data_IF_930142167827
#
_entry.id   IF_930142167827
#
_cell.length_a   1.000
_cell.length_b   1.000
_cell.length_c   1.000
_cell.angle_alpha   90.00
_cell.angle_beta   90.00
_cell.angle_gamma   90.00
#
_symmetry.space_group_name_H-M   'P 1'
#
loop_
_entity.id
_entity.type
_entity.pdbx_description
1 polymer ?
#
# COMPACT_ATOMS: atom_id res chain seq x y z
N UNK A 1 20.20 63.58 -9.58
CA UNK A 1 19.66 62.03 -9.93
C UNK A 1 18.19 62.21 -9.43
N UNK A 2 17.45 61.53 -10.34
CA UNK A 2 15.80 61.14 -10.34
C UNK A 2 15.39 61.27 -9.02
N UNK A 3 14.34 61.84 -8.29
CA UNK A 3 14.16 61.83 -6.66
C UNK A 3 12.65 61.18 -7.35
N UNK A 4 12.44 60.14 -6.57
CA UNK A 4 11.74 58.80 -6.74
C UNK A 4 10.93 59.18 -5.53
N UNK A 5 9.77 59.41 -5.25
CA UNK A 5 8.77 59.22 -4.00
C UNK A 5 8.00 57.67 -4.50
N UNK A 6 7.88 56.75 -3.70
CA UNK A 6 7.24 55.86 -3.92
C UNK A 6 5.79 56.05 -3.68
N UNK A 7 4.59 55.53 -4.43
CA UNK A 7 3.31 56.22 -4.47
C UNK A 7 2.38 54.93 -4.72
N UNK A 8 1.03 54.77 -3.93
CA UNK A 8 0.72 53.78 -4.43
C UNK A 8 -0.06 53.36 -5.82
N UNK A 9 -0.08 54.08 -6.85
CA UNK A 9 0.13 54.05 -8.13
C UNK A 9 1.26 53.29 -8.39
N UNK A 10 2.21 53.54 -8.06
CA UNK A 10 3.56 53.16 -8.55
C UNK A 10 3.81 51.62 -8.48
N UNK A 11 3.09 51.41 -6.87
CA UNK A 11 2.84 49.66 -6.24
C UNK A 11 1.77 49.23 -6.93
N UNK A 12 0.66 50.00 -7.36
CA UNK A 12 -0.51 49.10 -7.97
C UNK A 12 0.04 48.87 -9.81
N UNK A 13 1.02 49.95 -10.17
CA UNK A 13 1.87 49.45 -11.64
C UNK A 13 2.82 48.15 -11.48
N UNK A 14 3.58 48.22 -10.63
CA UNK A 14 4.22 47.20 -9.72
C UNK A 14 3.42 45.68 -10.01
N UNK A 15 2.64 45.79 -9.13
CA UNK A 15 1.76 44.62 -9.31
C UNK A 15 1.61 44.08 -11.01
N UNK A 16 0.66 44.61 -11.43
CA UNK A 16 0.34 44.68 -13.00
C UNK A 16 1.76 43.73 -13.56
N UNK A 17 3.12 44.68 -13.24
CA UNK A 17 4.21 44.46 -13.99
C UNK A 17 4.09 42.86 -12.94
N UNK A 18 4.17 42.02 -12.18
CA UNK A 18 4.43 40.90 -11.38
C UNK A 18 3.55 40.20 -11.57
N UNK A 19 2.78 40.42 -12.23
CA UNK A 19 1.51 39.75 -12.98
C UNK A 19 1.84 39.37 -14.28
N UNK A 20 2.23 40.14 -15.25
CA UNK A 20 3.43 40.04 -16.38
C UNK A 20 4.45 39.39 -16.76
N UNK A 21 5.12 39.23 -15.33
CA UNK A 21 6.50 38.03 -15.32
C UNK A 21 5.90 36.82 -14.30
N UNK A 22 4.32 37.01 -14.63
CA UNK A 22 3.97 35.73 -14.23
C UNK A 22 3.92 35.01 -12.93
N UNK A 23 4.52 35.97 -11.77
CA UNK A 23 4.68 35.65 -10.13
C UNK A 23 3.25 34.97 -9.65
N UNK A 24 3.52 33.63 -8.77
CA UNK A 24 2.44 33.13 -8.25
C UNK A 24 1.48 34.53 -7.14
N UNK A 25 0.03 34.38 -7.15
CA UNK A 25 -0.80 35.42 -6.54
C UNK A 25 -0.18 35.66 -5.04
N UNK A 26 0.52 34.42 -4.45
CA UNK A 26 1.01 34.70 -2.82
C UNK A 26 2.25 35.44 -3.05
N UNK A 27 3.43 35.05 -3.70
CA UNK A 27 4.25 36.21 -4.09
C UNK A 27 4.11 37.79 -4.13
N UNK A 28 2.90 37.34 -5.21
CA UNK A 28 2.73 39.33 -5.14
C UNK A 28 1.72 39.85 -4.08
N UNK A 29 1.16 39.02 -3.04
CA UNK A 29 0.71 39.26 -2.11
C UNK A 29 1.76 39.76 -1.17
N UNK A 30 2.69 38.96 -1.01
CA UNK A 30 3.55 39.36 0.21
C UNK A 30 4.50 40.60 -0.49
N UNK A 31 4.83 39.75 -1.92
CA UNK A 31 5.87 41.86 -2.56
C UNK A 31 4.91 42.84 -1.97
N UNK A 32 3.83 42.76 -2.22
CA UNK A 32 2.55 44.41 -2.09
C UNK A 32 2.70 44.33 -0.59
N UNK A 33 2.83 43.21 0.35
CA UNK A 33 2.43 44.17 1.80
C UNK A 33 4.48 44.46 2.24
N UNK A 34 5.57 44.08 1.49
CA UNK A 34 6.69 44.04 1.95
C UNK A 34 6.88 45.46 1.40
N UNK A 35 6.33 45.88 0.15
CA UNK A 35 6.66 47.22 -0.46
C UNK A 35 5.95 48.54 0.20
N UNK A 36 4.53 48.09 0.85
CA UNK A 36 3.64 48.90 1.45
C UNK A 36 4.12 49.41 3.09
N UNK A 37 5.25 48.22 3.69
CA UNK A 37 5.65 48.32 4.82
C UNK A 37 6.47 49.42 4.32
N UNK A 38 7.04 49.10 3.39
CA UNK A 38 8.71 50.31 3.35
C UNK A 38 8.36 51.37 3.00
N UNK A 39 7.52 51.46 1.82
CA UNK A 39 6.54 52.80 1.65
C UNK A 39 6.13 53.88 2.65
N UNK A 40 5.71 52.83 3.86
CA UNK A 40 5.14 53.86 5.16
C UNK A 40 6.26 53.85 5.77
N UNK A 41 7.13 53.17 5.71
CA UNK A 41 8.71 53.82 6.59
C UNK A 41 8.99 54.92 5.75
N UNK A 42 9.23 54.71 4.41
CA UNK A 42 10.17 56.25 4.08
C UNK A 42 9.16 57.11 4.32
N UNK A 43 7.72 57.35 4.24
CA UNK A 43 6.91 58.10 5.25
C UNK A 43 6.67 59.51 4.00
N UNK A 44 6.74 59.04 2.89
CA UNK A 44 6.86 60.24 1.44
C UNK A 44 8.30 60.72 1.28
N UNK A 45 9.09 60.22 1.82
CA UNK A 45 10.92 60.74 1.43
C UNK A 45 11.05 60.17 0.36
N UNK A 46 11.94 60.46 -0.66
CA UNK A 46 12.14 59.98 -1.61
C UNK A 46 13.18 59.11 -1.29
N UNK A 47 12.98 58.23 -1.89
CA UNK A 47 14.35 56.64 -2.28
C UNK A 47 15.46 57.24 -2.02
N UNK A 48 16.74 56.53 -1.39
CA UNK A 48 17.71 56.85 -1.40
C UNK A 48 18.48 55.15 -0.56
N UNK A 49 20.10 54.76 -0.78
CA UNK A 49 20.52 53.84 -0.59
C UNK A 49 20.55 53.60 1.15
N UNK A 50 20.34 54.83 1.66
CA UNK A 50 20.86 55.04 3.09
C UNK A 50 19.17 55.05 3.60
N UNK A 51 18.33 55.29 3.25
CA UNK A 51 16.93 54.62 4.05
C UNK A 51 17.00 53.67 3.68
N UNK A 52 17.11 52.90 2.50
CA UNK A 52 17.28 51.84 2.12
C UNK A 52 18.05 50.47 3.36
N UNK A 53 19.31 51.04 3.55
CA UNK A 53 20.04 50.32 4.44
C UNK A 53 19.40 50.63 5.80
N UNK A 54 18.94 52.11 6.17
CA UNK A 54 18.01 51.96 7.62
C UNK A 54 16.95 51.22 7.98
N UNK A 55 16.12 50.74 6.65
CA UNK A 55 15.00 50.01 6.97
C UNK A 55 15.80 48.58 6.95
N UNK A 56 16.65 48.27 6.80
CA UNK A 56 17.59 46.93 6.87
C UNK A 56 18.03 46.85 8.57
N UNK A 57 18.21 47.74 8.92
CA UNK A 57 18.80 47.69 10.35
C UNK A 57 17.37 47.65 11.12
N UNK A 58 16.52 48.45 11.11
CA UNK A 58 15.38 48.59 11.72
C UNK A 58 14.66 47.23 11.50
N UNK A 59 14.68 46.10 10.67
CA UNK A 59 13.88 45.03 10.14
C UNK A 59 14.68 44.20 11.46
N UNK A 60 16.50 44.28 11.70
CA UNK A 60 17.14 43.50 12.37
C UNK A 60 17.06 44.16 13.75
N UNK A 61 16.58 45.79 14.17
CA UNK A 61 16.51 45.86 15.58
C UNK A 61 14.92 45.18 15.71
N UNK A 62 13.70 45.31 15.17
CA UNK A 62 12.37 44.96 15.24
C UNK A 62 12.46 43.45 15.65
N UNK A 63 13.33 42.75 15.86
CA UNK A 63 13.71 41.13 16.54
C UNK A 63 13.05 40.33 14.63
N UNK A 64 13.21 40.64 13.97
CA UNK A 64 13.16 39.94 12.57
C UNK A 64 13.80 38.77 12.32
N UNK A 65 13.57 37.38 12.41
CA UNK A 65 14.21 36.52 11.69
C UNK A 65 15.38 37.01 10.29
N UNK A 66 16.71 36.44 10.21
CA UNK A 66 17.34 36.80 8.99
C UNK A 66 16.57 36.32 7.68
N UNK A 67 16.11 35.15 7.83
CA UNK A 67 15.35 34.81 6.71
C UNK A 67 14.16 35.49 6.02
N UNK A 68 13.75 36.11 6.98
CA UNK A 68 12.70 36.58 6.54
C UNK A 68 12.87 37.92 6.33
N UNK A 69 13.77 38.42 7.19
CA UNK A 69 14.71 39.79 6.51
C UNK A 69 15.14 39.91 5.00
N UNK A 70 15.79 38.66 4.58
CA UNK A 70 16.11 38.60 3.34
C UNK A 70 15.02 38.87 2.12
N UNK A 71 13.84 37.78 2.94
CA UNK A 71 13.30 37.95 1.93
C UNK A 71 12.02 38.87 1.87
N UNK A 72 12.16 40.04 2.79
CA UNK A 72 11.58 41.15 2.81
C UNK A 72 12.68 42.33 1.74
N UNK A 73 14.01 42.16 1.66
CA UNK A 73 14.97 42.85 1.19
C UNK A 73 14.61 42.28 -0.20
N UNK A 74 14.52 41.16 -1.02
CA UNK A 74 14.54 40.72 -2.10
C UNK A 74 12.82 41.26 -2.83
N UNK A 75 12.01 41.41 -2.22
CA UNK A 75 10.91 42.04 -2.69
C UNK A 75 11.33 43.79 -3.32
N UNK A 76 11.69 44.74 -1.97
CA UNK A 76 12.38 45.88 -2.23
C UNK A 76 13.21 45.87 -3.32
N UNK A 77 14.50 45.64 -3.59
CA UNK A 77 15.14 45.16 -4.19
C UNK A 77 14.53 44.97 -5.95
N UNK A 78 13.42 44.27 -5.88
CA UNK A 78 13.26 44.10 -7.20
C UNK A 78 12.11 44.57 -7.53
N UNK A 79 11.29 45.91 -6.33
CA UNK A 79 10.54 47.14 -6.80
C UNK A 79 11.93 48.20 -7.01
N UNK A 80 12.63 48.47 -6.50
CA UNK A 80 13.77 49.51 -6.97
C UNK A 80 14.53 49.43 -8.19
N UNK A 81 14.50 48.05 -8.88
CA UNK A 81 14.75 47.89 -10.18
C UNK A 81 13.76 48.53 -11.23
N UNK A 82 12.44 47.71 -11.15
CA UNK A 82 11.31 48.13 -11.52
C UNK A 82 11.58 50.04 -11.90
N UNK A 83 11.62 50.67 -10.93
CA UNK A 83 11.64 51.85 -10.37
C UNK A 83 12.96 52.76 -10.83
N UNK A 84 14.07 51.93 -12.02
CA UNK A 84 14.85 52.15 -12.27
C UNK A 84 16.16 53.07 -11.46
N UNK A 85 16.10 52.42 -10.21
CA UNK A 85 16.63 52.69 -8.97
C UNK A 85 17.99 51.63 -8.45
N UNK A 86 18.05 51.06 -9.38
CA UNK A 86 19.33 50.11 -9.19
C UNK A 86 20.34 50.50 -8.24
N UNK A 87 21.08 52.08 -7.89
CA UNK A 87 21.86 52.62 -6.65
C UNK A 87 21.35 52.24 -5.54
N UNK A 88 19.49 52.04 -5.70
CA UNK A 88 18.72 52.02 -4.23
C UNK A 88 19.03 50.70 -3.51
N UNK A 89 19.54 49.85 -4.48
CA UNK A 89 19.46 48.55 -3.94
C UNK A 89 20.50 47.96 -2.96
N UNK A 90 20.01 46.88 -1.63
CA UNK A 90 21.06 46.93 -0.73
C UNK A 90 21.34 45.14 -0.85
N UNK A 91 22.38 44.79 -0.42
CA UNK A 91 22.85 43.34 -0.27
C UNK A 91 21.42 42.74 0.65
N UNK A 92 21.75 41.33 0.84
CA UNK A 92 21.01 40.52 1.86
C UNK A 92 21.98 40.21 2.99
N UNK A 93 21.25 39.60 3.69
CA UNK A 93 22.34 39.27 5.29
C UNK A 93 22.61 37.86 4.07
N UNK A 94 24.36 37.82 4.47
CA UNK A 94 24.46 36.12 4.46
C UNK A 94 24.25 35.23 5.19
N UNK A 95 23.40 34.04 5.09
CA UNK A 95 23.22 32.98 5.75
C UNK A 95 23.57 32.10 5.38
N UNK A 96 24.34 31.13 6.05
CA UNK A 96 24.44 29.60 5.66
C UNK A 96 23.29 28.61 5.92
N UNK A 97 23.40 28.33 4.53
CA UNK A 97 21.79 27.12 4.86
C UNK A 97 22.41 26.05 5.86
N UNK A 98 21.41 25.77 6.42
CA UNK A 98 21.37 24.33 7.14
C UNK A 98 20.57 23.64 5.86
N UNK A 99 21.40 22.71 5.33
CA UNK A 99 20.66 21.92 4.49
C UNK A 99 19.61 20.25 4.78
N UNK A 100 20.09 20.38 6.27
CA UNK A 100 19.32 18.89 6.77
C UNK A 100 18.73 19.71 7.93
N UNK A 101 17.26 18.99 8.17
CA UNK A 101 16.41 19.20 9.28
C UNK A 101 16.71 18.11 10.42
N UNK A 102 16.88 18.76 11.51
CA UNK A 102 17.60 17.79 12.49
C UNK A 102 16.59 16.73 12.85
N UNK A 103 16.88 15.20 13.13
CA UNK A 103 16.12 14.59 13.37
C UNK A 103 14.62 14.57 14.65
N UNK A 104 15.56 15.24 15.14
CA UNK A 104 14.34 15.70 16.40
C UNK A 104 13.50 16.41 16.07
N UNK A 105 12.80 17.00 14.77
CA UNK A 105 11.86 17.51 14.11
C UNK A 105 11.33 16.48 13.33
N UNK A 106 11.27 15.26 12.90
CA UNK A 106 10.90 14.32 12.34
C UNK A 106 9.57 13.00 13.35
N UNK A 107 8.61 12.89 12.57
CA UNK A 107 7.41 12.65 13.28
C UNK A 107 8.22 11.08 13.78
N UNK A 108 7.77 10.72 14.83
CA UNK A 108 8.03 8.95 14.69
C UNK A 108 6.39 8.20 14.17
N UNK A 109 6.49 7.37 14.34
CA UNK A 109 5.71 6.02 14.02
C UNK A 109 4.80 6.29 15.16
N UNK A 110 4.67 6.26 16.05
CA UNK A 110 4.25 6.87 17.60
C UNK A 110 3.33 7.89 17.36
N UNK A 111 4.01 9.28 17.51
CA UNK A 111 3.86 9.94 17.58
C UNK A 111 2.64 10.82 16.65
N UNK A 112 2.65 10.03 15.66
CA UNK A 112 1.87 9.55 13.97
C UNK A 112 0.53 8.90 14.43
N UNK A 113 0.74 7.57 15.07
CA UNK A 113 -0.77 7.63 15.55
C UNK A 113 -1.36 7.89 16.77
N UNK A 114 -0.68 8.84 17.88
CA UNK A 114 -0.96 9.78 18.61
C UNK A 114 -1.76 10.92 17.57
N UNK A 115 -1.45 11.44 16.74
CA UNK A 115 -1.58 12.55 15.56
C UNK A 115 -3.33 12.06 15.20
N UNK A 116 -3.16 10.88 14.53
CA UNK A 116 -4.93 10.14 14.21
C UNK A 116 -5.85 10.02 15.37
N UNK A 117 -5.22 9.40 16.15
CA UNK A 117 -6.43 9.51 17.54
C UNK A 117 -7.10 10.66 18.18
N UNK A 118 -5.84 12.07 18.04
CA UNK A 118 -6.46 13.03 18.98
C UNK A 118 -7.40 13.24 17.69
N UNK A 119 -7.00 13.28 15.91
CA UNK A 119 -7.60 13.56 15.00
C UNK A 119 -9.05 12.51 15.26
N UNK A 120 -9.39 11.47 15.64
CA UNK A 120 -10.98 10.45 15.74
C UNK A 120 -11.87 11.43 15.82
N UNK A 121 -12.12 12.44 16.33
CA UNK A 121 -13.42 13.43 16.19
C UNK A 121 -14.27 13.80 15.51
N UNK A 122 -13.04 14.03 14.05
CA UNK A 122 -12.89 14.57 13.09
C UNK A 122 -12.54 13.99 11.66
N UNK A 123 -13.60 13.12 10.89
CA UNK A 123 -12.97 12.46 9.80
C UNK A 123 -12.25 12.96 8.83
N UNK A 124 -12.75 14.36 8.31
CA UNK A 124 -11.99 15.58 7.41
C UNK A 124 -10.39 15.29 8.06
N UNK A 125 -10.60 15.37 9.47
CA UNK A 125 -8.90 15.69 9.84
C UNK A 125 -8.06 14.74 9.76
N UNK A 126 -8.74 13.88 9.60
CA UNK A 126 -7.80 12.13 9.75
C UNK A 126 -7.43 11.67 8.30
N UNK A 127 -8.72 12.64 7.17
CA UNK A 127 -8.05 11.92 6.03
C UNK A 127 -7.01 13.08 5.51
N UNK A 128 -6.87 14.21 6.28
CA UNK A 128 -5.33 15.09 5.71
C UNK A 128 -4.64 14.60 5.94
N UNK A 129 -4.84 14.29 7.31
CA UNK A 129 -3.11 13.61 8.30
C UNK A 129 -2.64 12.25 7.44
N UNK A 130 -3.57 11.64 6.80
CA UNK A 130 -3.41 10.20 6.77
C UNK A 130 -2.96 10.68 4.92
N UNK A 131 -3.06 11.55 4.21
CA UNK A 131 -2.87 11.86 2.98
C UNK A 131 -1.07 12.49 2.90
N UNK A 132 -1.19 13.59 3.97
CA UNK A 132 -0.22 14.37 3.90
C UNK A 132 1.39 13.30 4.39
N UNK A 133 1.19 12.28 5.43
CA UNK A 133 1.62 11.43 5.49
C UNK A 133 1.80 10.55 4.71
N UNK A 134 1.04 10.08 4.46
CA UNK A 134 0.76 8.43 3.29
C UNK A 134 1.23 8.86 1.97
N UNK A 135 1.92 10.19 1.06
CA UNK A 135 1.90 10.68 -0.01
C UNK A 135 3.20 11.27 0.60
N UNK A 136 3.48 12.51 1.34
CA UNK A 136 4.59 13.16 1.25
C UNK A 136 4.14 14.40 0.66
N UNK A 137 3.17 15.25 0.12
CA UNK A 137 2.93 16.50 -0.05
C UNK A 137 3.36 17.31 0.55
N UNK A 138 2.82 18.26 -0.15
CA UNK A 138 3.43 19.90 0.73
C UNK A 138 1.79 20.03 1.07
N UNK A 139 1.04 21.13 2.02
CA UNK A 139 0.08 21.05 2.30
C UNK A 139 -0.63 22.15 1.33
N UNK A 140 0.15 22.62 0.26
CA UNK A 140 -0.29 23.65 -0.50
C UNK A 140 -0.96 22.85 -1.96
N UNK A 141 -0.02 21.41 -1.34
CA UNK A 141 -0.58 20.53 -2.88
C UNK A 141 -2.32 20.16 -2.29
N UNK A 142 -2.79 19.91 -1.11
CA UNK A 142 -4.09 19.82 -0.91
C UNK A 142 -4.88 19.77 -1.38
N UNK A 143 -4.94 21.49 -2.01
CA UNK A 143 -6.14 21.54 -3.05
C UNK A 143 -6.24 21.03 -3.78
N UNK A 144 -5.50 20.54 -4.56
CA UNK A 144 -5.65 19.47 -5.97
C UNK A 144 -6.06 17.98 -5.68
N UNK A 145 -6.27 17.73 -4.56
CA UNK A 145 -6.78 16.24 -4.00
C UNK A 145 -8.31 16.32 -4.50
N UNK A 146 -9.38 16.35 -5.29
CA UNK A 146 -10.80 16.64 -5.11
C UNK A 146 -11.08 14.94 -5.94
N UNK A 147 -12.05 14.85 -6.01
CA UNK A 147 -13.20 12.94 -6.54
C UNK A 147 -12.85 13.66 -8.10
N UNK A 148 -12.72 14.21 -8.56
CA UNK A 148 -12.40 14.41 -9.97
C UNK A 148 -11.15 14.25 -10.67
N UNK A 149 -10.59 15.16 -9.94
CA UNK A 149 -8.97 14.69 -10.28
C UNK A 149 -8.39 13.81 -9.61
N UNK A 150 -9.63 12.41 -8.73
CA UNK A 150 -9.21 11.36 -9.08
C UNK A 150 -9.33 10.24 -9.24
N UNK A 151 -10.62 10.57 -10.26
CA UNK A 151 -11.47 9.54 -11.02
C UNK A 151 -10.55 9.60 -12.65
N UNK A 152 -9.87 10.25 -12.92
CA UNK A 152 -9.00 10.77 -14.67
C UNK A 152 -7.67 9.67 -14.20
N UNK A 153 -7.46 9.44 -13.05
CA UNK A 153 -5.97 8.40 -13.25
C UNK A 153 -6.27 6.87 -12.74
N UNK A 154 -7.36 6.73 -13.56
CA UNK A 154 -7.71 4.75 -13.93
C UNK A 154 -6.51 4.18 -14.91
N UNK A 155 -5.96 5.03 -15.55
CA UNK A 155 -5.70 4.10 -17.17
C UNK A 155 -3.55 4.41 -16.71
N UNK A 156 -2.92 4.89 -15.73
CA UNK A 156 -1.65 4.86 -15.88
C UNK A 156 -1.00 4.41 -14.79
N UNK A 157 -0.57 3.16 -14.93
CA UNK A 157 0.64 2.84 -14.06
C UNK A 157 1.58 3.54 -13.13
N UNK A 158 1.39 4.50 -11.76
CA UNK A 158 1.90 5.02 -11.24
C UNK A 158 1.39 6.29 -11.32
N UNK A 159 1.27 6.36 -9.82
CA UNK A 159 0.24 7.53 -9.87
C UNK A 159 0.99 9.12 -9.37
N UNK A 160 0.29 9.96 -9.71
CA UNK A 160 0.53 10.95 -10.18
C UNK A 160 -0.46 12.28 -9.78
N UNK A 161 -0.31 13.42 -8.93
CA UNK A 161 -0.41 14.50 -9.10
C UNK A 161 0.16 15.84 -9.67
N UNK A 162 0.28 16.19 -10.85
CA UNK A 162 0.97 17.33 -11.58
C UNK A 162 1.08 18.65 -10.41
N UNK A 163 1.74 18.75 -9.63
CA UNK A 163 2.54 20.54 -9.90
C UNK A 163 4.47 20.20 -9.29
N UNK A 164 5.10 20.90 -10.47
CA UNK A 164 6.69 21.06 -10.35
C UNK A 164 6.88 19.62 -10.60
N UNK A 165 6.94 18.82 -11.62
CA UNK A 165 8.38 17.84 -11.68
C UNK A 165 8.66 16.95 -10.69
N UNK A 166 8.11 16.46 -9.74
CA UNK A 166 8.32 15.67 -8.44
C UNK A 166 6.99 14.82 -8.47
N UNK A 167 7.26 13.37 -8.22
CA UNK A 167 6.35 12.06 -8.06
C UNK A 167 6.07 11.74 -6.74
N UNK A 168 4.89 11.56 -6.80
CA UNK A 168 4.33 11.08 -5.30
C UNK A 168 3.57 9.89 -5.31
N UNK A 169 4.38 8.68 -4.72
CA UNK A 169 3.58 7.67 -4.11
C UNK A 169 2.64 7.71 -3.37
N UNK A 170 1.10 7.45 -4.19
CA UNK A 170 0.47 7.27 -3.15
C UNK A 170 -0.49 6.28 -2.34
N UNK A 171 0.17 5.55 -1.51
CA UNK A 171 0.02 4.55 -0.32
C UNK A 171 -1.49 4.27 -1.13
N UNK A 172 -2.17 3.01 -1.11
CA UNK A 172 -3.38 2.28 -1.52
C UNK A 172 -4.55 2.96 -0.76
N UNK A 173 -4.35 3.64 0.15
CA UNK A 173 -5.18 3.28 1.36
C UNK A 173 -5.83 5.40 0.82
N UNK A 174 -5.49 6.18 0.24
CA UNK A 174 -6.02 7.45 0.08
C UNK A 174 -6.80 7.95 -0.79
N UNK A 175 -7.42 6.65 -1.89
CA UNK A 175 -8.05 6.49 -2.26
C UNK A 175 -9.45 6.18 -2.23
N UNK A 176 -9.33 4.53 -1.11
CA UNK A 176 -10.64 4.07 -0.69
C UNK A 176 -11.55 5.32 0.35
N UNK A 177 -10.49 6.21 0.87
CA UNK A 177 -10.85 6.65 2.25
C UNK A 177 -11.51 7.84 1.79
N UNK A 178 -11.72 8.63 0.68
CA UNK A 178 -12.11 9.77 -0.23
C UNK A 178 -13.71 8.98 -0.96
N UNK A 179 -14.35 7.78 -0.71
CA UNK A 179 -14.72 7.12 -1.68
C UNK A 179 -16.02 6.74 -0.56
N UNK A 180 -16.38 7.16 0.69
CA UNK A 180 -17.34 7.59 1.12
C UNK A 180 -17.85 6.08 1.68
N UNK A 181 -17.22 4.81 1.34
CA UNK A 181 -16.88 3.78 1.59
C UNK A 181 -16.73 3.13 3.16
N UNK A 182 -16.50 3.84 3.72
CA UNK A 182 -16.12 3.70 5.34
C UNK A 182 -16.89 4.40 6.10
N UNK A 183 -18.14 4.40 5.89
CA UNK A 183 -19.10 4.60 7.38
C UNK A 183 -19.26 3.33 7.72
N UNK A 184 -18.38 2.75 8.55
CA UNK A 184 -18.47 1.48 9.83
C UNK A 184 -18.92 1.92 10.99
N UNK A 185 -20.47 1.11 10.77
CA UNK A 185 -21.31 1.29 12.29
C UNK A 185 -20.27 1.14 13.57
N UNK A 186 -20.90 2.21 14.51
CA UNK A 186 -20.30 1.96 15.69
C UNK A 186 -21.63 0.48 16.11
N UNK A 187 -21.13 -0.28 16.25
CA UNK A 187 -21.77 -1.55 17.13
C UNK A 187 -21.07 -2.36 18.52
N UNK A 188 -21.50 -2.11 19.52
CA UNK A 188 -21.02 -2.97 20.80
C UNK A 188 -21.01 -4.30 20.90
N UNK A 189 -20.06 -4.53 21.21
CA UNK A 189 -19.37 -6.18 21.83
C UNK A 189 -18.40 -6.26 20.95
N UNK A 190 -16.60 -6.68 21.03
CA UNK A 190 -15.67 -6.78 20.18
C UNK A 190 -15.91 -7.62 18.94
N UNK A 191 -14.92 -7.02 17.82
CA UNK A 191 -14.78 -7.85 16.65
C UNK A 191 -13.45 -7.97 16.39
N UNK A 192 -13.62 -9.05 16.17
CA UNK A 192 -12.53 -9.94 15.72
C UNK A 192 -12.45 -9.21 13.74
N UNK A 193 -11.08 -8.98 13.19
CA UNK A 193 -10.31 -8.54 12.15
C UNK A 193 -10.98 -9.24 10.61
N UNK A 194 -11.31 -8.81 9.50
CA UNK A 194 -11.58 -9.36 8.58
C UNK A 194 -10.06 -9.23 8.03
N UNK A 195 -10.12 -9.87 7.01
CA UNK A 195 -8.49 -10.18 6.44
C UNK A 195 -7.95 -9.55 5.70
N UNK A 196 -6.52 -9.19 6.10
CA UNK A 196 -5.82 -8.49 4.78
C UNK A 196 -5.59 -9.69 3.53
N UNK A 197 -5.23 -8.70 2.39
CA UNK A 197 -4.99 -9.33 1.39
C UNK A 197 -3.25 -9.33 1.21
N UNK A 198 -2.92 -10.30 1.93
CA UNK A 198 -1.29 -10.92 2.15
C UNK A 198 -0.14 -10.56 1.34
N UNK A 199 0.41 -9.62 1.98
CA UNK A 199 2.16 -8.90 1.88
C UNK A 199 2.49 -10.30 1.04
N UNK A 200 3.06 -9.83 0.02
CA UNK A 200 4.22 -10.96 -0.68
C UNK A 200 5.04 -11.96 0.16
N UNK A 201 4.55 -12.96 0.45
CA UNK A 201 5.04 -13.66 1.73
C UNK A 201 6.04 -13.76 2.06
N UNK A 202 6.96 -13.67 2.84
CA UNK A 202 8.56 -14.03 2.74
C UNK A 202 8.45 -15.33 2.60
N UNK A 203 9.25 -16.27 1.48
CA UNK A 203 9.26 -17.92 1.88
C UNK A 203 10.98 -18.25 2.47
N UNK A 204 11.73 -17.36 2.47
CA UNK A 204 13.39 -17.57 2.99
C UNK A 204 13.39 -18.74 3.93
N UNK A 205 13.61 -19.29 3.94
CA UNK A 205 14.02 -20.51 4.99
C UNK A 205 13.14 -21.60 5.06
N UNK A 206 11.97 -21.72 4.30
CA UNK A 206 10.67 -22.01 4.43
C UNK A 206 11.45 -23.26 3.36
N UNK A 207 10.04 -24.67 3.88
CA UNK A 207 10.56 -25.82 3.26
C UNK A 207 9.52 -26.17 2.52
N UNK A 208 9.69 -26.64 1.08
CA UNK A 208 8.05 -26.98 0.39
C UNK A 208 8.62 -28.60 -0.37
N UNK A 209 8.08 -29.41 0.44
CA UNK A 209 9.02 -30.73 0.01
C UNK A 209 9.99 -30.70 0.34
N UNK A 210 10.98 -30.98 -0.48
CA UNK A 210 12.03 -31.55 -0.90
C UNK A 210 12.86 -30.31 -1.13
N UNK A 211 12.49 -28.88 -0.99
CA UNK A 211 13.36 -27.80 -1.52
C UNK A 211 13.00 -26.96 -0.55
N UNK A 212 13.94 -26.49 0.31
CA UNK A 212 14.84 -25.52 0.85
C UNK A 212 14.70 -24.49 0.37
N UNK A 213 13.78 -22.95 0.59
CA UNK A 213 14.01 -21.78 0.36
C UNK A 213 15.23 -20.58 0.51
N UNK A 214 15.92 -20.34 -0.12
CA UNK A 214 17.18 -19.68 0.03
C UNK A 214 17.16 -18.16 0.06
N UNK A 215 16.69 -18.16 -0.98
CA UNK A 215 16.60 -16.20 -1.21
C UNK A 215 15.79 -15.71 -2.65
N UNK A 216 15.05 -14.38 -2.30
CA UNK A 216 13.99 -13.94 -3.16
C UNK A 216 15.49 -13.42 -4.98
N UNK A 217 15.04 -13.65 -6.21
CA UNK A 217 15.76 -13.17 -7.03
C UNK A 217 14.64 -12.72 -7.68
N UNK A 218 15.06 -11.33 -7.89
CA UNK A 218 14.63 -10.21 -9.34
C UNK A 218 15.16 -10.01 -10.14
N UNK A 219 14.50 -10.56 -11.60
CA UNK A 219 15.53 -9.56 -12.55
C UNK A 219 15.11 -8.53 -12.99
N UNK A 220 15.73 -8.00 -13.77
CA UNK A 220 15.74 -6.82 -14.47
C UNK A 220 13.73 -6.68 -15.38
N UNK A 221 13.92 -7.67 -15.81
CA UNK A 221 12.85 -7.81 -16.28
C UNK A 221 12.44 -9.07 -16.60
N UNK A 222 10.77 -9.40 -16.11
CA UNK A 222 10.21 -10.81 -15.74
C UNK A 222 10.15 -10.68 -14.45
N UNK A 223 9.43 -11.84 -14.03
CA UNK A 223 8.56 -12.19 -12.80
C UNK A 223 9.80 -12.58 -11.40
N UNK A 224 9.95 -11.96 -10.39
CA UNK A 224 10.56 -12.70 -9.58
C UNK A 224 10.52 -14.31 -9.39
N UNK A 225 11.61 -14.58 -8.81
CA UNK A 225 11.50 -16.14 -8.26
C UNK A 225 12.25 -16.17 -7.38
N UNK A 226 12.33 -17.69 -6.13
CA UNK A 226 12.98 -17.99 -5.34
C UNK A 226 13.70 -19.19 -5.69
N UNK A 227 14.78 -18.84 -5.28
CA UNK A 227 16.13 -19.72 -5.01
C UNK A 227 15.83 -20.63 -4.23
N UNK A 228 16.38 -22.36 -4.57
CA UNK A 228 15.48 -22.68 -3.72
C UNK A 228 16.94 -23.87 -3.70
N UNK A 229 17.27 -24.64 -2.89
CA UNK A 229 17.88 -25.88 -2.34
C UNK A 229 17.06 -26.88 -2.43
N UNK A 230 17.35 -27.86 -3.02
CA UNK A 230 16.90 -29.27 -2.87
C UNK A 230 17.71 -30.15 -2.21
N UNK A 231 16.51 -31.21 -1.86
CA UNK A 231 17.71 -32.34 -1.04
C UNK A 231 18.46 -33.59 -1.39
N UNK A 232 18.73 -33.16 -2.50
CA UNK A 232 19.38 -33.94 -3.76
C UNK A 232 20.38 -32.88 -3.77
N UNK A 233 20.72 -32.14 -3.50
CA UNK A 233 22.06 -30.68 -3.54
C UNK A 233 21.83 -29.99 -4.93
N UNK A 234 20.57 -30.16 -5.30
CA UNK A 234 20.53 -29.33 -6.36
C UNK A 234 19.79 -27.51 -5.74
N UNK A 235 20.20 -26.88 -6.78
CA UNK A 235 19.83 -25.18 -6.70
C UNK A 235 18.81 -25.23 -8.06
N UNK A 236 17.49 -24.69 -7.50
CA UNK A 236 16.20 -24.43 -8.91
C UNK A 236 15.88 -23.28 -8.10
N UNK A 237 14.69 -23.02 -9.50
CA UNK A 237 14.19 -21.44 -9.45
C UNK A 237 12.10 -21.37 -9.27
N UNK A 238 12.06 -21.35 -8.27
CA UNK A 238 9.97 -21.40 -8.02
C UNK A 238 9.55 -20.18 -8.29
N UNK A 239 8.52 -19.94 -8.91
CA UNK A 239 7.34 -19.02 -8.37
C UNK A 239 6.95 -18.97 -6.60
N UNK A 240 6.28 -17.80 -6.33
CA UNK A 240 6.16 -17.41 -5.26
C UNK A 240 3.98 -18.42 -5.66
N UNK A 241 3.76 -18.55 -6.32
CA UNK A 241 2.24 -19.25 -6.68
C UNK A 241 2.37 -20.51 -6.86
N UNK A 242 3.73 -21.37 -7.39
CA UNK A 242 4.12 -23.03 -7.25
C UNK A 242 4.45 -23.38 -6.11
N UNK A 243 4.69 -22.54 -5.07
CA UNK A 243 5.59 -23.10 -3.99
C UNK A 243 4.46 -22.96 -2.77
N UNK A 244 3.33 -22.32 -3.35
CA UNK A 244 2.20 -21.84 -2.20
C UNK A 244 1.48 -22.95 -2.64
N UNK A 245 1.29 -23.60 -4.13
CA UNK A 245 -0.03 -24.14 -4.57
C UNK A 245 1.04 -25.44 -4.52
N UNK A 246 1.58 -26.07 -3.82
CA UNK A 246 2.39 -27.69 -3.00
C UNK A 246 2.30 -27.85 -4.81
N UNK A 247 2.92 -27.12 -5.83
CA UNK A 247 3.13 -28.08 -6.88
C UNK A 247 4.59 -27.76 -7.52
N UNK A 248 5.19 -26.81 -6.95
CA UNK A 248 6.51 -27.42 -6.78
C UNK A 248 7.55 -27.68 -5.71
N UNK A 249 7.60 -29.06 -5.25
CA UNK A 249 7.91 -29.33 -4.52
C UNK A 249 9.38 -30.31 -4.28
N UNK A 250 10.51 -30.40 -5.24
CA UNK A 250 11.65 -30.82 -6.04
C UNK A 250 12.06 -30.47 -6.76
N UNK A 251 13.53 -30.34 -6.98
CA UNK A 251 13.81 -29.48 -8.53
C UNK A 251 13.37 -30.36 -9.83
N UNK A 252 13.04 -31.80 -9.41
CA UNK A 252 12.36 -32.64 -10.79
C UNK A 252 13.02 -34.24 -10.58
N UNK A 253 14.02 -34.06 -9.00
CA UNK A 253 14.54 -35.02 -8.79
C UNK A 253 13.66 -36.07 -8.56
N UNK A 254 12.73 -35.68 -7.94
CA UNK A 254 11.34 -37.20 -7.84
C UNK A 254 10.75 -37.56 -9.22
N UNK A 255 10.67 -36.58 -9.96
CA UNK A 255 10.11 -37.06 -11.70
C UNK A 255 11.61 -38.09 -12.31
N UNK A 256 12.42 -37.46 -12.22
CA UNK A 256 13.44 -38.23 -12.25
C UNK A 256 13.64 -39.40 -11.96
N UNK A 257 13.47 -40.04 -10.46
CA UNK A 257 13.50 -40.99 -9.85
C UNK A 257 12.44 -42.16 -10.49
N UNK A 258 10.81 -41.49 -10.65
CA UNK A 258 10.07 -41.99 -10.60
C UNK A 258 10.57 -42.75 -12.23
N UNK A 259 10.61 -41.45 -13.17
CA UNK A 259 10.76 -42.15 -14.85
C UNK A 259 12.34 -42.86 -14.87
N UNK A 260 13.48 -42.70 -14.17
CA UNK A 260 14.04 -43.92 -14.06
C UNK A 260 13.39 -45.64 -12.87
N UNK A 261 12.56 -45.39 -12.31
CA UNK A 261 11.59 -46.82 -12.17
C UNK A 261 11.98 -46.60 -10.62
N UNK A 262 12.10 -45.72 -9.65
CA UNK A 262 12.26 -45.83 -8.52
C UNK A 262 11.30 -45.32 -7.62
N UNK A 263 9.94 -46.44 -7.45
CA UNK A 263 9.10 -47.14 -6.48
C UNK A 263 8.38 -45.70 -5.19
N UNK A 264 7.25 -45.53 -5.90
CA UNK A 264 5.85 -44.59 -5.66
C UNK A 264 5.69 -45.03 -3.81
N UNK A 265 5.82 -45.62 -3.45
CA UNK A 265 5.48 -45.69 -2.15
C UNK A 265 6.10 -45.80 -0.64
N UNK A 266 6.78 -44.38 -1.06
CA UNK A 266 7.49 -43.66 0.16
C UNK A 266 6.80 -42.15 -0.04
N UNK A 267 5.63 -41.94 -0.21
CA UNK A 267 5.27 -40.76 -0.45
C UNK A 267 3.73 -41.14 0.42
N UNK A 268 2.92 -41.63 0.66
CA UNK A 268 1.51 -42.34 1.17
C UNK A 268 1.58 -42.45 2.63
N UNK A 269 1.00 -42.15 4.01
CA UNK A 269 0.89 -42.29 5.16
C UNK A 269 -0.20 -43.44 5.44
N UNK A 270 0.45 -44.82 5.51
CA UNK A 270 -0.95 -46.10 5.45
C UNK A 270 -0.78 -45.95 7.07
N UNK A 271 -2.26 -46.46 7.55
CA UNK A 271 -2.17 -46.74 9.09
C UNK A 271 -2.95 -47.88 9.27
N UNK A 272 -3.34 -48.76 9.96
CA UNK A 272 -4.04 -50.31 9.73
C UNK A 272 -4.94 -50.26 8.46
N UNK A 273 -4.20 -50.32 7.45
CA UNK A 273 -4.30 -50.97 6.39
C UNK A 273 -4.77 -49.37 5.62
N UNK A 274 -5.03 -48.14 6.08
CA UNK A 274 -6.13 -47.66 5.85
C UNK A 274 -5.29 -46.04 4.91
N UNK A 275 -5.42 -45.67 4.22
CA UNK A 275 -4.55 -44.19 3.54
C UNK A 275 -5.12 -43.49 4.23
N UNK A 276 -4.86 -42.37 4.97
CA UNK A 276 -5.23 -41.35 5.86
C UNK A 276 -5.74 -40.34 4.79
N UNK A 277 -4.69 -39.91 4.11
CA UNK A 277 -4.73 -38.94 2.36
C UNK A 277 -6.37 -39.33 2.05
N UNK A 278 -6.61 -40.53 1.84
CA UNK A 278 -8.19 -41.01 0.79
C UNK A 278 -9.24 -40.58 2.30
N UNK A 279 -8.94 -40.89 3.07
CA UNK A 279 -9.91 -40.54 4.16
C UNK A 279 -9.88 -39.32 4.44
N UNK A 280 -9.57 -38.17 4.15
CA UNK A 280 -9.60 -36.70 4.51
C UNK A 280 -10.18 -36.34 3.09
N UNK A 281 -10.41 -36.57 2.28
CA UNK A 281 -11.42 -36.30 1.25
C UNK A 281 -12.57 -37.34 0.92
N UNK A 282 -13.07 -38.22 1.92
CA UNK A 282 -14.23 -38.77 1.60
C UNK A 282 -15.61 -38.38 0.97
N UNK A 283 -15.86 -37.28 1.81
CA UNK A 283 -16.58 -36.41 1.33
C UNK A 283 -16.60 -35.86 -0.32
N UNK A 284 -15.72 -36.03 -0.99
CA UNK A 284 -15.49 -35.52 -2.31
C UNK A 284 -16.71 -35.91 -3.17
N UNK A 285 -17.03 -35.60 -3.90
CA UNK A 285 -18.23 -36.30 -5.07
C UNK A 285 -17.41 -36.97 -5.56
N UNK A 286 -17.71 -38.05 -6.77
CA UNK A 286 -16.74 -38.40 -7.57
C UNK A 286 -17.76 -37.92 -8.81
N UNK A 287 -16.88 -36.81 -9.42
CA UNK A 287 -17.09 -36.39 -10.53
C UNK A 287 -16.55 -37.74 -11.72
N UNK A 288 -17.31 -38.81 -11.53
CA UNK A 288 -17.26 -39.69 -12.91
C UNK A 288 -18.00 -39.72 -13.82
N UNK A 289 -18.16 -39.89 -15.20
CA UNK A 289 -19.23 -39.61 -15.84
C UNK A 289 -19.64 -41.25 -16.45
N UNK A 290 -19.64 -41.84 -14.63
CA UNK A 290 -19.84 -43.71 -14.91
C UNK A 290 -20.49 -44.05 -13.54
N UNK A 291 -20.56 -42.64 -13.12
CA UNK A 291 -22.07 -43.21 -11.71
C UNK A 291 -23.52 -42.60 -12.03
N UNK A 292 -23.80 -43.85 -12.01
CA UNK A 292 -25.45 -44.28 -12.85
C UNK A 292 -26.60 -43.66 -11.61
N UNK A 293 -25.69 -43.04 -10.31
CA UNK A 293 -26.15 -42.25 -9.35
C UNK A 293 -26.22 -41.72 -8.86
N UNK A 294 -24.87 -40.73 -9.39
CA UNK A 294 -24.05 -39.84 -8.87
C UNK A 294 -23.44 -39.57 -7.23
N UNK A 295 -23.36 -40.47 -6.88
CA UNK A 295 -23.14 -40.48 -5.34
C UNK A 295 -22.27 -42.07 -5.34
N UNK A 296 -21.23 -41.40 -4.68
CA UNK A 296 -20.00 -42.56 -4.62
C UNK A 296 -20.53 -43.47 -3.70
N UNK A 297 -19.91 -45.29 -4.18
CA UNK A 297 -20.24 -45.75 -3.03
C UNK A 297 -21.67 -46.73 -2.96
N UNK A 298 -22.49 -45.83 -4.04
CA UNK A 298 -24.04 -46.22 -3.84
C UNK A 298 -24.07 -46.31 -5.16
N UNK A 299 -24.78 -47.96 -6.11
CA UNK A 299 -24.52 -48.64 -7.28
C UNK A 299 -26.04 -49.21 -7.55
N UNK A 300 -27.07 -48.82 -8.49
CA UNK A 300 -27.84 -49.56 -9.15
C UNK A 300 -27.69 -50.95 -9.66
N UNK A 301 -28.11 -52.20 -9.20
CA UNK A 301 -28.31 -53.60 -9.11
C UNK A 301 -29.02 -53.52 -10.23
N UNK A 302 -28.83 -54.81 -10.97
CA UNK A 302 -29.50 -55.49 -11.88
C UNK A 302 -31.15 -55.95 -11.43
N UNK A 303 -31.55 -56.02 -10.18
CA UNK A 303 -32.22 -56.47 -9.55
C UNK A 303 -33.01 -55.16 -10.01
N UNK A 304 -32.72 -53.37 -10.18
CA UNK A 304 -33.47 -52.32 -9.68
C UNK A 304 -33.13 -51.80 -7.69
N UNK A 305 -32.67 -52.51 -7.69
CA UNK A 305 -32.22 -52.49 -6.26
C UNK A 305 -31.06 -51.08 -6.04
N UNK A 306 -30.93 -50.47 -5.19
CA UNK A 306 -29.42 -49.63 -4.83
C UNK A 306 -28.62 -50.55 -3.92
N UNK A 307 -27.58 -50.27 -3.92
CA UNK A 307 -26.86 -51.45 -2.68
C UNK A 307 -25.40 -49.80 -2.80
N UNK A 308 -25.54 -49.66 -1.12
CA UNK A 308 -24.38 -48.60 -0.70
C UNK A 308 -23.29 -49.94 -0.22
N UNK A 309 -22.09 -49.72 -0.27
CA UNK A 309 -20.39 -50.13 -0.16
C UNK A 309 -19.46 -49.51 0.69
N UNK A 310 -19.05 -49.22 1.43
CA UNK A 310 -17.92 -48.23 1.93
C UNK A 310 -16.67 -49.68 2.04
N UNK A 311 -15.93 -48.85 1.78
CA UNK A 311 -13.91 -49.47 2.01
C UNK A 311 -13.88 -48.94 3.39
N UNK A 312 -13.26 -49.95 4.03
CA UNK A 312 -12.48 -49.00 5.34
C UNK A 312 -11.47 -50.40 5.83
N UNK A 313 -10.37 -49.98 6.64
CA UNK A 313 -9.17 -51.14 6.67
C UNK A 313 -8.74 -52.01 5.53
N UNK A 314 -9.08 -51.87 4.68
CA UNK A 314 -8.49 -52.54 3.16
C UNK A 314 -9.96 -53.60 3.17
N UNK A 315 -11.19 -53.49 3.78
CA UNK A 315 -12.24 -54.61 4.11
C UNK A 315 -13.32 -53.48 3.25
N UNK A 316 -14.46 -54.22 2.37
CA UNK A 316 -15.31 -54.04 2.04
C UNK A 316 -16.38 -54.32 2.43
N UNK A 317 -17.00 -53.46 3.30
CA UNK A 317 -18.61 -53.34 3.66
C UNK A 317 -19.67 -53.15 2.97
N UNK A 318 -20.48 -54.31 2.84
CA UNK A 318 -21.66 -53.91 1.91
C UNK A 318 -22.57 -52.81 3.59
N UNK A 319 -23.17 -52.08 3.10
CA UNK A 319 -23.75 -51.34 3.85
C UNK A 319 -25.55 -51.58 4.07
N UNK A 320 -25.79 -52.49 3.05
CA UNK A 320 -27.17 -52.42 2.40
C UNK A 320 -27.62 -52.70 1.18
N UNK A 321 -28.78 -53.44 0.39
CA UNK A 321 -29.41 -52.98 -0.53
C UNK A 321 -31.30 -52.71 -0.28
N UNK A 322 -31.08 -51.72 -0.98
CA UNK A 322 -32.67 -50.77 -0.65
C UNK A 322 -33.13 -50.44 -2.23
N UNK A 323 -34.72 -50.23 -1.81
CA UNK A 323 -35.83 -50.12 -2.96
C UNK A 323 -35.12 -48.84 -3.62
N UNK A 324 -35.45 -47.74 -2.60
CA UNK A 324 -35.32 -45.93 -3.07
C UNK A 324 -33.86 -45.39 -3.06
N UNK A 325 -33.41 -44.38 -3.97
CA UNK A 325 -31.80 -44.28 -4.00
C UNK A 325 -31.50 -43.32 -2.44
N UNK A 326 -32.58 -42.84 -2.07
CA UNK A 326 -32.32 -42.00 -0.30
C UNK A 326 -32.14 -42.37 0.31
N UNK A 327 -32.39 -43.98 0.49
CA UNK A 327 -32.57 -44.76 1.58
C UNK A 327 -30.97 -45.68 1.48
N UNK A 328 -30.24 -45.26 0.54
CA UNK A 328 -28.95 -46.17 0.10
C UNK A 328 -28.20 -44.98 0.41
N UNK A 329 -28.61 -43.77 -0.25
CA UNK A 329 -27.50 -42.46 0.23
C UNK A 329 -27.74 -42.66 1.62
N UNK A 330 -28.53 -42.70 2.69
CA UNK A 330 -28.67 -42.82 4.01
C UNK A 330 -27.73 -43.23 4.57
N UNK A 331 -27.85 -44.89 4.06
CA UNK A 331 -26.93 -45.38 4.65
C UNK A 331 -25.54 -45.19 4.21
N UNK A 332 -25.34 -45.08 3.10
CA UNK A 332 -23.50 -44.89 2.91
C UNK A 332 -23.03 -43.65 3.73
N UNK A 333 -24.28 -42.31 4.21
CA UNK A 333 -23.94 -41.50 4.92
C UNK A 333 -23.64 -42.07 6.45
N UNK A 334 -24.39 -42.92 6.84
CA UNK A 334 -23.86 -43.26 8.35
C UNK A 334 -22.45 -44.18 7.79
N UNK A 335 -22.66 -45.12 6.94
CA UNK A 335 -21.04 -45.13 7.55
C UNK A 335 -20.09 -44.38 6.63
N UNK A 336 -19.83 -43.00 6.26
CA UNK A 336 -19.13 -42.44 6.75
C UNK A 336 -18.59 -41.99 7.75
N UNK A 337 -19.70 -41.34 8.31
CA UNK A 337 -19.73 -41.25 9.98
C UNK A 337 -19.40 -42.26 10.96
N UNK A 338 -19.09 -43.56 10.80
CA UNK A 338 -18.69 -44.19 11.23
C UNK A 338 -16.94 -44.42 10.61
N UNK A 339 -16.36 -44.16 9.76
CA UNK A 339 -15.23 -43.95 9.11
C UNK A 339 -14.70 -41.95 9.98
N UNK A 340 -15.41 -41.58 9.91
CA UNK A 340 -15.14 -40.26 10.80
C UNK A 340 -14.86 -40.17 12.14
N UNK A 341 -15.23 -40.72 12.72
CA UNK A 341 -15.31 -41.14 14.61
C UNK A 341 -14.05 -42.29 14.57
N UNK A 342 -14.00 -42.62 13.52
CA UNK A 342 -12.65 -43.63 13.88
C UNK A 342 -11.06 -42.54 13.44
N UNK A 343 -11.30 -41.51 12.95
CA UNK A 343 -10.56 -40.14 12.24
C UNK A 343 -10.40 -39.10 13.75
N UNK A 344 -11.43 -38.86 14.45
CA UNK A 344 -11.45 -38.34 15.28
C UNK A 344 -10.97 -38.88 16.56
N UNK A 345 -10.87 -40.09 16.85
CA UNK A 345 -10.41 -40.87 18.24
C UNK A 345 -8.90 -41.03 17.59
N UNK A 346 -8.25 -40.57 16.23
CA UNK A 346 -6.90 -41.00 15.55
C UNK A 346 -6.10 -39.23 15.59
N UNK A 347 -6.87 -38.11 16.29
CA UNK A 347 -6.32 -37.08 16.36
C UNK A 347 -6.14 -36.62 17.80
N UNK A 348 -6.65 -37.22 18.32
CA UNK A 348 -6.52 -37.34 19.81
C UNK A 348 -5.92 -38.11 20.91
N UNK A 349 -5.21 -38.48 19.93
CA UNK A 349 -3.92 -39.26 20.58
C UNK A 349 -2.59 -38.83 19.57
#
# INVERSE_FOLDING_TARGET
MKEIIITEGMITCYQSHLVREEKSPATIEKYNRDVRAFSSFLSGRAVSKELTVSYKRKLAEDGYAVRSINSILVSINRLLAFLDRPDCVVKTIRTQRQTFLEEEKELTKAEYYRLLRAAKGSPRLCLLLQTICGTGIRVSELQYFNIPSMLNFKSVSHRMILHNTNYVPMARRVPRLLDGREHGTMDKAGIKAVPEKKLCQDLTGKRFGKLLVLEYVRPEKGTGKWKCRCDCGNITYKSTGHLNAGTAVSCGCVKADIDAGRDFKKVLTYRDGTCIEFLKNIDRPTKSTSSDTGVRGVRLLRSGKYNATITFRRHRYSLGTYTKLEDAVSARKQGENMVKEYLEDYNSK
#
